data_IF_820325359982
#
_entry.id   IF_820325359982
#
_cell.length_a   1.000
_cell.length_b   1.000
_cell.length_c   1.000
_cell.angle_alpha   90.00
_cell.angle_beta   90.00
_cell.angle_gamma   90.00
#
_symmetry.space_group_name_H-M   'P 1'
#
loop_
_entity.id
_entity.type
_entity.pdbx_description
1 polymer ?
#
# COMPACT_ATOMS: atom_id res chain seq x y z
N UNK A 1 43.08 44.67 -12.21
CA UNK A 1 42.12 43.78 -13.27
C UNK A 1 42.12 42.57 -13.66
N UNK A 2 42.71 41.78 -13.40
CA UNK A 2 42.71 40.32 -13.38
C UNK A 2 42.31 38.75 -12.82
N UNK A 3 41.30 39.16 -11.77
CA UNK A 3 41.31 37.92 -10.66
C UNK A 3 39.82 37.57 -10.81
N UNK A 4 38.93 37.76 -11.11
CA UNK A 4 37.43 37.35 -11.30
C UNK A 4 36.87 36.75 -11.93
N UNK A 5 37.84 36.42 -13.39
CA UNK A 5 37.15 35.68 -14.84
C UNK A 5 37.17 34.27 -14.42
N UNK A 6 38.38 33.49 -14.05
CA UNK A 6 38.76 32.38 -13.47
C UNK A 6 37.57 31.76 -12.42
N UNK A 7 36.77 32.16 -11.50
CA UNK A 7 36.31 31.46 -10.24
C UNK A 7 34.74 31.39 -11.19
N UNK A 8 34.38 32.26 -12.13
CA UNK A 8 33.26 31.97 -13.11
C UNK A 8 33.32 30.77 -13.64
N UNK A 9 34.27 30.77 -14.81
CA UNK A 9 34.05 29.62 -15.63
C UNK A 9 34.59 27.84 -15.05
N UNK A 10 35.02 28.03 -13.73
CA UNK A 10 35.06 26.55 -12.94
C UNK A 10 33.58 26.47 -12.30
N UNK A 11 32.64 27.56 -11.77
CA UNK A 11 31.32 27.13 -11.25
C UNK A 11 30.55 26.44 -12.51
N UNK A 12 30.93 27.58 -13.58
CA UNK A 12 29.62 26.78 -14.89
C UNK A 12 29.93 25.49 -14.90
N UNK A 13 31.54 25.21 -15.13
CA UNK A 13 31.83 23.79 -15.40
C UNK A 13 31.70 22.60 -14.64
N UNK A 14 31.73 23.38 -13.48
CA UNK A 14 31.19 22.05 -12.53
C UNK A 14 29.20 22.03 -12.35
N UNK A 15 29.09 22.97 -12.86
CA UNK A 15 27.14 22.79 -12.79
C UNK A 15 27.06 22.25 -13.96
N UNK A 16 27.62 22.10 -15.66
CA UNK A 16 27.73 21.55 -16.68
C UNK A 16 27.95 19.80 -16.70
N UNK A 17 28.88 19.89 -16.00
CA UNK A 17 29.48 18.34 -15.41
C UNK A 17 28.40 17.80 -15.03
N UNK A 18 27.56 18.45 -13.85
CA UNK A 18 26.78 17.64 -13.10
C UNK A 18 25.92 17.44 -13.78
N UNK A 19 25.15 17.97 -15.48
CA UNK A 19 23.80 18.20 -15.79
C UNK A 19 24.14 16.79 -16.91
N UNK A 20 25.02 16.36 -17.20
CA UNK A 20 25.53 14.80 -18.42
C UNK A 20 26.44 13.75 -17.53
N UNK A 21 25.51 13.47 -16.40
CA UNK A 21 25.42 11.97 -16.25
C UNK A 21 24.52 11.18 -16.84
N UNK A 22 24.86 11.06 -18.32
CA UNK A 22 23.72 10.37 -19.25
C UNK A 22 24.14 8.94 -18.75
N UNK A 23 22.91 8.49 -18.22
CA UNK A 23 22.68 7.88 -16.97
C UNK A 23 22.23 6.11 -18.43
N UNK A 24 24.08 5.63 -18.34
CA UNK A 24 23.58 4.23 -19.06
C UNK A 24 22.32 3.67 -19.24
N UNK A 25 22.05 2.88 -20.34
CA UNK A 25 21.13 2.03 -20.26
C UNK A 25 20.35 1.40 -19.10
N UNK A 26 19.65 1.49 -18.57
CA UNK A 26 18.98 0.24 -17.67
C UNK A 26 19.23 -1.23 -17.96
N UNK A 27 19.50 -2.22 -17.30
CA UNK A 27 19.89 -3.57 -17.36
C UNK A 27 17.72 -3.85 -17.66
N UNK A 28 17.92 -4.85 -18.47
CA UNK A 28 16.91 -5.72 -18.77
C UNK A 28 16.66 -6.18 -17.51
N UNK A 29 14.92 -6.81 -16.93
CA UNK A 29 14.14 -7.17 -16.15
C UNK A 29 15.16 -9.13 -15.68
N UNK A 30 14.58 -9.65 -17.03
CA UNK A 30 15.22 -11.13 -17.16
C UNK A 30 16.80 -10.47 -16.76
N UNK A 31 17.46 -9.98 -17.18
CA UNK A 31 18.75 -10.26 -17.20
C UNK A 31 19.41 -9.58 -15.67
N UNK A 32 18.69 -8.80 -15.30
CA UNK A 32 19.11 -8.81 -13.59
C UNK A 32 18.92 -9.89 -12.91
N UNK A 33 17.75 -10.55 -13.33
CA UNK A 33 17.44 -11.98 -12.41
C UNK A 33 18.77 -12.69 -12.95
N UNK A 34 19.31 -13.14 -14.14
CA UNK A 34 19.85 -13.93 -14.20
C UNK A 34 21.40 -13.38 -13.60
N UNK A 35 21.90 -12.48 -13.87
CA UNK A 35 23.13 -11.43 -13.71
C UNK A 35 23.55 -11.79 -12.09
N UNK A 36 22.34 -11.01 -11.53
CA UNK A 36 22.48 -10.76 -9.95
C UNK A 36 22.12 -12.12 -9.33
N UNK A 37 23.37 -13.21 -8.91
CA UNK A 37 22.86 -13.97 -8.26
C UNK A 37 22.10 -13.37 -6.57
N UNK A 38 22.03 -12.17 -5.95
CA UNK A 38 22.16 -11.82 -4.75
C UNK A 38 20.82 -10.87 -4.48
N UNK A 39 20.41 -10.44 -6.07
CA UNK A 39 19.10 -10.18 -5.96
C UNK A 39 18.03 -11.02 -6.27
N UNK A 40 18.43 -12.14 -7.05
CA UNK A 40 17.79 -13.14 -7.24
C UNK A 40 17.49 -13.80 -6.12
N UNK A 41 18.27 -14.54 -5.25
CA UNK A 41 17.86 -15.07 -4.13
C UNK A 41 17.03 -14.31 -3.02
N UNK A 42 16.88 -13.09 -2.99
CA UNK A 42 16.10 -11.94 -1.92
C UNK A 42 15.21 -12.24 -2.51
N UNK A 43 14.59 -11.79 -3.67
CA UNK A 43 13.71 -11.67 -4.57
C UNK A 43 12.78 -13.40 -4.45
N UNK A 44 13.40 -14.68 -4.86
CA UNK A 44 12.49 -15.29 -4.77
C UNK A 44 12.19 -15.83 -3.20
N UNK A 45 12.54 -15.24 -2.41
CA UNK A 45 12.88 -15.81 -0.77
C UNK A 45 11.35 -14.66 -0.69
N UNK A 46 11.40 -13.63 -1.38
CA UNK A 46 10.29 -12.33 -1.09
C UNK A 46 8.64 -13.25 -1.59
N UNK A 47 8.90 -14.11 -3.24
CA UNK A 47 7.97 -14.36 -3.69
C UNK A 47 7.15 -15.46 -2.70
N UNK A 48 8.04 -16.51 -2.10
CA UNK A 48 7.73 -17.33 -1.29
C UNK A 48 7.15 -17.32 -0.55
N UNK A 49 7.65 -16.03 0.27
CA UNK A 49 7.10 -15.77 1.64
C UNK A 49 6.09 -15.10 1.65
N UNK A 50 5.52 -14.41 0.63
CA UNK A 50 4.41 -13.50 0.49
C UNK A 50 3.54 -14.72 0.17
N UNK A 51 3.86 -15.35 -1.13
CA UNK A 51 2.78 -16.69 -1.22
C UNK A 51 2.08 -17.03 0.27
N UNK A 52 3.20 -18.03 0.95
CA UNK A 52 2.37 -18.05 2.12
C UNK A 52 1.87 -16.92 2.92
N UNK A 53 2.19 -16.45 2.98
CA UNK A 53 1.38 -14.64 3.97
C UNK A 53 -0.21 -14.93 3.08
N UNK A 54 -0.37 -15.61 1.99
CA UNK A 54 -1.94 -15.46 1.76
C UNK A 54 -2.60 -17.12 2.05
N UNK A 55 -1.64 -17.70 2.29
CA UNK A 55 -2.30 -19.07 2.98
C UNK A 55 -2.57 -19.29 3.76
N UNK A 56 -1.94 -18.34 5.12
CA UNK A 56 -2.39 -18.16 6.13
C UNK A 56 -3.28 -17.03 6.21
N UNK A 57 -3.48 -16.26 5.33
CA UNK A 57 -4.54 -14.63 5.68
C UNK A 57 -5.89 -15.61 5.13
N UNK A 58 -6.04 -16.23 4.16
CA UNK A 58 -7.26 -16.75 3.59
C UNK A 58 -7.49 -18.36 5.03
N UNK A 59 -7.04 -18.86 5.52
CA UNK A 59 -6.78 -20.03 6.30
C UNK A 59 -7.36 -19.22 7.91
N UNK A 60 -6.68 -17.87 8.59
CA UNK A 60 -7.35 -17.36 9.32
C UNK A 60 -8.59 -16.60 9.29
N UNK A 61 -8.99 -16.31 8.08
CA UNK A 61 -10.38 -15.93 8.08
C UNK A 61 -11.46 -17.09 7.97
N UNK A 62 -10.96 -18.30 7.70
CA UNK A 62 -11.70 -18.93 7.37
C UNK A 62 -12.06 -19.82 8.42
N UNK A 63 -10.99 -19.73 9.60
CA UNK A 63 -11.18 -20.16 10.81
C UNK A 63 -11.72 -19.59 11.51
N UNK A 64 -11.80 -18.17 11.47
CA UNK A 64 -12.82 -16.99 12.69
C UNK A 64 -14.12 -16.87 12.47
N UNK A 65 -14.36 -17.42 10.94
CA UNK A 65 -15.74 -17.63 10.21
C UNK A 65 -16.33 -18.73 11.03
N UNK A 66 -15.55 -19.70 10.39
CA UNK A 66 -16.33 -21.04 10.65
C UNK A 66 -16.18 -21.84 12.41
N UNK A 67 -15.21 -21.47 13.17
CA UNK A 67 -15.36 -21.75 14.34
C UNK A 67 -16.49 -20.42 15.30
N UNK A 68 -16.36 -19.42 14.31
CA UNK A 68 -16.95 -18.09 15.61
C UNK A 68 -18.66 -18.11 14.88
N UNK A 69 -18.88 -18.29 13.75
CA UNK A 69 -19.99 -17.82 13.04
C UNK A 69 -19.96 -16.05 12.95
N UNK A 70 -19.28 -15.68 13.64
CA UNK A 70 -19.09 -14.03 13.88
C UNK A 70 -18.11 -13.07 12.74
N UNK A 71 -19.13 -12.09 11.76
CA UNK A 71 -18.23 -11.19 11.28
C UNK A 71 -17.45 -10.01 11.54
N UNK A 72 -17.52 -10.01 13.01
CA UNK A 72 -16.75 -9.05 14.17
C UNK A 72 -15.39 -10.25 14.38
N UNK A 73 -15.76 -11.05 14.46
CA UNK A 73 -13.81 -11.91 14.17
C UNK A 73 -13.12 -11.59 13.33
N UNK A 74 -13.81 -11.59 12.37
CA UNK A 74 -12.67 -11.55 10.95
C UNK A 74 -12.43 -9.60 11.08
N UNK A 75 -13.25 -8.78 11.16
CA UNK A 75 -13.40 -7.24 11.58
C UNK A 75 -11.65 -7.37 12.74
N UNK A 76 -12.07 -7.85 14.01
CA UNK A 76 -10.98 -7.57 14.79
C UNK A 76 -9.77 -8.72 14.02
N UNK A 77 -9.57 -9.44 13.44
CA UNK A 77 -9.04 -9.69 12.81
C UNK A 77 -7.73 -9.04 11.71
N UNK A 78 -8.95 -8.40 11.41
CA UNK A 78 -8.42 -6.73 10.52
C UNK A 78 -7.84 -5.63 11.13
N UNK A 79 -8.15 -5.53 12.33
CA UNK A 79 -7.81 -4.57 13.05
C UNK A 79 -6.51 -5.04 13.31
N UNK A 80 -6.31 -5.84 14.03
CA UNK A 80 -4.99 -6.82 14.99
C UNK A 80 -4.08 -6.50 13.64
N UNK A 81 -4.34 -6.80 12.02
CA UNK A 81 -3.55 -6.38 10.77
C UNK A 81 -2.96 -5.28 10.89
N UNK A 82 -3.75 -4.10 10.98
CA UNK A 82 -2.97 -2.57 11.12
C UNK A 82 -2.14 -2.16 12.13
N UNK A 83 -2.77 -2.52 13.22
CA UNK A 83 -2.04 -2.46 14.75
C UNK A 83 -0.37 -2.32 14.75
N UNK A 84 0.19 -3.29 13.93
CA UNK A 84 1.37 -3.40 14.45
C UNK A 84 2.61 -2.54 13.51
N UNK A 85 1.94 -2.43 12.46
CA UNK A 85 1.95 -1.05 11.35
C UNK A 85 2.07 0.30 11.75
N UNK A 86 1.24 0.65 12.81
CA UNK A 86 1.49 1.52 13.41
C UNK A 86 2.48 1.86 14.58
N UNK A 87 2.67 1.16 15.11
CA UNK A 87 3.22 1.28 16.66
C UNK A 87 4.61 0.84 16.52
N UNK A 88 5.35 -0.56 15.53
CA UNK A 88 6.65 -0.65 15.19
C UNK A 88 7.16 0.28 14.53
N UNK A 89 6.38 0.61 13.23
CA UNK A 89 7.16 1.01 11.98
C UNK A 89 8.44 1.95 12.60
N UNK A 90 8.23 2.90 13.08
CA UNK A 90 9.10 4.03 14.16
C UNK A 90 10.07 3.43 14.63
N UNK A 91 10.19 2.28 15.57
CA UNK A 91 10.66 1.39 15.99
C UNK A 91 11.81 0.44 14.46
N UNK A 92 11.28 0.47 14.06
CA UNK A 92 11.95 -0.72 12.87
C UNK A 92 13.20 0.04 11.74
N UNK A 93 13.23 1.14 11.82
CA UNK A 93 14.03 2.40 10.80
C UNK A 93 15.34 2.03 12.55
N UNK A 94 15.24 1.83 13.23
CA UNK A 94 16.25 2.08 14.61
C UNK A 94 16.74 1.03 14.63
N UNK A 95 16.21 -0.47 14.76
CA UNK A 95 16.61 -1.47 14.76
C UNK A 95 17.48 -1.96 13.14
N UNK A 96 16.85 -1.29 12.04
CA UNK A 96 17.62 -1.41 10.63
C UNK A 96 18.66 -0.76 10.96
N UNK A 97 18.93 0.32 11.73
CA UNK A 97 19.80 0.85 11.76
C UNK A 97 21.24 0.17 12.42
N UNK A 98 20.67 -0.57 13.51
CA UNK A 98 21.46 -1.09 14.75
C UNK A 98 22.14 -2.58 14.64
N UNK A 99 21.43 -3.18 14.28
CA UNK A 99 21.31 -4.60 13.28
C UNK A 99 21.81 -4.94 11.49
N UNK A 100 22.80 -6.05 11.19
CA UNK A 100 22.56 -6.36 10.03
C UNK A 100 21.16 -6.30 9.39
N UNK A 101 20.94 -6.24 7.99
CA UNK A 101 19.61 -6.66 7.43
C UNK A 101 19.49 -7.52 6.95
N UNK A 102 20.26 -8.48 6.96
CA UNK A 102 20.34 -9.80 6.76
C UNK A 102 19.80 -10.36 8.24
N UNK A 103 20.58 -10.47 9.08
CA UNK A 103 19.79 -10.67 10.91
C UNK A 103 18.32 -10.63 10.84
N UNK A 104 18.01 -9.44 10.70
CA UNK A 104 16.48 -8.64 10.88
C UNK A 104 16.24 -9.76 10.15
N UNK A 105 16.41 -9.61 8.86
CA UNK A 105 15.44 -10.65 7.85
C UNK A 105 15.03 -11.96 8.02
N UNK A 106 16.34 -12.69 8.34
CA UNK A 106 16.23 -14.18 8.71
C UNK A 106 15.74 -14.33 9.92
N UNK A 107 15.79 -13.63 11.52
CA UNK A 107 15.19 -13.63 12.27
C UNK A 107 13.72 -13.30 12.12
N UNK A 108 13.21 -12.10 11.55
CA UNK A 108 11.63 -12.35 11.54
C UNK A 108 11.29 -13.08 10.73
N UNK A 109 11.40 -14.11 9.75
CA UNK A 109 11.15 -14.98 9.29
C UNK A 109 11.03 -16.20 10.08
N UNK A 110 12.26 -17.06 10.39
CA UNK A 110 12.42 -17.68 11.15
C UNK A 110 11.41 -17.61 12.35
N UNK A 111 11.02 -15.65 12.96
CA UNK A 111 10.01 -16.09 13.91
C UNK A 111 8.75 -15.78 13.65
N UNK A 112 8.33 -15.62 12.56
CA UNK A 112 7.10 -15.76 11.47
C UNK A 112 6.85 -17.38 11.69
N UNK A 113 7.80 -18.27 11.04
CA UNK A 113 7.81 -19.49 10.70
C UNK A 113 7.12 -20.25 11.97
N UNK A 114 7.57 -19.51 13.56
CA UNK A 114 6.79 -20.29 14.75
C UNK A 114 5.70 -20.00 14.84
N UNK A 115 5.19 -18.87 15.05
CA UNK A 115 4.28 -17.76 15.02
C UNK A 115 3.22 -18.33 14.45
N UNK A 116 3.50 -18.81 12.85
CA UNK A 116 2.10 -19.39 12.24
C UNK A 116 2.02 -20.79 12.60
N UNK A 117 3.08 -21.35 13.32
CA UNK A 117 2.54 -22.62 13.38
C UNK A 117 1.46 -23.01 14.65
N UNK A 118 1.59 -21.61 15.80
CA UNK A 118 0.72 -21.50 16.82
C UNK A 118 -1.31 -21.78 16.86
N UNK A 119 -0.95 -21.34 15.03
CA UNK A 119 -2.62 -21.20 14.48
C UNK A 119 -2.92 -23.06 14.37
N UNK A 120 -1.83 -23.53 14.56
CA UNK A 120 -2.37 -25.16 14.86
C UNK A 120 -3.11 -25.41 16.05
N UNK A 121 -3.02 -24.65 17.10
CA UNK A 121 -3.79 -24.99 18.60
C UNK A 121 -5.23 -24.40 18.71
N UNK A 122 -5.52 -23.52 17.58
CA UNK A 122 -7.04 -22.73 17.44
C UNK A 122 -8.06 -24.09 16.79
N UNK A 123 -9.05 -24.41 17.92
CA UNK A 123 -10.00 -25.39 17.58
C UNK A 123 -11.26 -24.88 18.13
N UNK A 124 -11.31 -24.04 19.00
CA UNK A 124 -12.49 -23.61 19.71
C UNK A 124 -12.66 -22.22 19.70
N UNK A 125 -14.06 -21.66 19.60
CA UNK A 125 -14.19 -20.60 19.34
C UNK A 125 -13.70 -19.63 20.73
N UNK A 126 -13.55 -20.32 21.58
CA UNK A 126 -13.05 -19.34 23.24
C UNK A 126 -11.17 -19.27 22.99
N UNK A 127 -10.77 -19.47 21.90
CA UNK A 127 -9.04 -19.34 21.56
C UNK A 127 -9.21 -18.23 20.66
N UNK A 128 -9.89 -17.48 20.29
CA UNK A 128 -9.96 -16.28 19.01
C UNK A 128 -9.23 -15.49 19.66
N UNK A 129 -8.76 -15.36 20.92
CA UNK A 129 -8.05 -14.48 21.60
C UNK A 129 -6.25 -14.60 20.84
N UNK A 130 -5.87 -16.15 21.28
CA UNK A 130 -4.94 -16.12 20.66
C UNK A 130 -4.39 -16.11 18.93
N UNK A 131 -5.36 -16.16 18.11
CA UNK A 131 -5.90 -15.89 16.86
C UNK A 131 -5.25 -14.26 17.08
N UNK A 132 -5.75 -13.53 17.39
CA UNK A 132 -5.57 -11.82 17.21
C UNK A 132 -3.85 -11.78 17.89
N UNK A 133 -3.80 -12.24 19.01
CA UNK A 133 -2.35 -12.32 19.64
C UNK A 133 -1.33 -13.06 18.65
N UNK A 134 -1.27 -13.78 18.06
CA UNK A 134 -0.62 -14.69 16.66
C UNK A 134 -0.50 -13.73 15.84
N UNK A 135 -1.84 -13.48 14.77
CA UNK A 135 -1.67 -12.27 14.05
C UNK A 135 -0.82 -10.49 14.16
N UNK A 136 -1.15 -10.18 15.35
CA UNK A 136 -0.46 -8.99 16.00
C UNK A 136 0.96 -9.57 15.92
N UNK A 137 1.28 -10.62 16.44
CA UNK A 137 2.81 -11.19 16.75
C UNK A 137 3.45 -11.35 15.37
N UNK A 138 2.99 -12.36 14.10
CA UNK A 138 3.04 -12.37 12.69
C UNK A 138 3.75 -11.14 12.19
N UNK A 139 2.87 -9.92 12.26
CA UNK A 139 2.41 -9.04 11.36
C UNK A 139 3.58 -7.52 11.97
N UNK A 140 4.18 -7.76 13.69
CA UNK A 140 4.82 -7.02 14.31
C UNK A 140 6.37 -7.80 13.94
N UNK A 141 6.74 -8.46 13.37
CA UNK A 141 7.69 -8.89 12.57
C UNK A 141 7.72 -9.15 11.41
N UNK A 142 6.76 -8.51 10.87
CA UNK A 142 7.15 -8.60 9.47
C UNK A 142 7.31 -6.93 9.15
N UNK A 143 6.76 -6.07 9.94
CA UNK A 143 7.61 -4.40 10.14
C UNK A 143 8.88 -4.17 10.35
N UNK A 144 9.59 -5.38 10.94
CA UNK A 144 10.93 -4.95 10.88
C UNK A 144 11.46 -5.56 9.34
N UNK A 145 10.61 -6.82 8.78
CA UNK A 145 11.30 -7.50 7.93
C UNK A 145 11.32 -6.24 5.99
N UNK A 146 10.12 -5.82 6.20
CA UNK A 146 9.72 -4.75 4.82
C UNK A 146 11.06 -4.09 4.71
N UNK A 147 11.21 -2.98 5.53
CA UNK A 147 12.08 -1.69 5.86
C UNK A 147 13.56 -2.11 5.51
N UNK A 148 14.11 -3.21 6.28
CA UNK A 148 15.29 -4.12 5.86
C UNK A 148 15.34 -4.76 5.03
N UNK A 149 14.58 -5.19 4.23
CA UNK A 149 14.68 -5.60 2.71
C UNK A 149 14.71 -4.76 1.59
N UNK A 150 13.95 -3.52 1.95
CA UNK A 150 14.38 -2.54 1.08
C UNK A 150 15.56 -1.32 1.29
N UNK A 151 15.57 -1.39 2.11
CA UNK A 151 17.10 -0.45 2.46
C UNK A 151 18.01 -1.80 1.83
N UNK A 152 18.25 -2.93 1.91
CA UNK A 152 18.82 -3.97 1.44
C UNK A 152 19.13 -3.83 0.15
N UNK A 153 18.37 -3.54 -0.86
CA UNK A 153 18.29 -3.96 -2.15
C UNK A 153 19.68 -2.85 -2.65
N UNK A 154 19.72 -1.67 -2.50
CA UNK A 154 20.56 -0.99 -2.63
C UNK A 154 22.07 -1.34 -2.14
N UNK A 155 22.41 -1.98 -1.60
CA UNK A 155 23.20 -2.64 -1.03
C UNK A 155 24.02 -3.87 -1.91
N UNK A 156 23.04 -4.49 -2.71
CA UNK A 156 23.15 -5.33 -3.64
C UNK A 156 22.96 -5.46 -5.16
N UNK A 157 22.63 -4.48 -5.26
CA UNK A 157 22.39 -4.14 -6.99
C UNK A 157 23.60 -2.77 -7.15
N UNK A 158 23.59 -2.74 -8.28
CA UNK A 158 24.42 -1.48 -8.84
C UNK A 158 23.06 -0.42 -9.59
N UNK A 159 23.75 0.75 -9.19
CA UNK A 159 23.15 1.84 -9.93
C UNK A 159 21.92 1.62 -10.93
N UNK A 160 22.71 1.02 -12.05
CA UNK A 160 21.83 0.64 -13.12
C UNK A 160 20.54 -0.65 -13.29
N UNK A 161 20.71 -1.48 -12.46
CA UNK A 161 19.85 -2.38 -11.88
C UNK A 161 19.10 -1.69 -10.61
N UNK A 162 19.33 -0.54 -10.12
CA UNK A 162 18.12 0.02 -9.16
C UNK A 162 16.78 0.01 -9.56
N UNK A 163 16.56 0.78 -10.67
CA UNK A 163 15.39 0.82 -11.09
C UNK A 163 14.64 -0.36 -11.35
N UNK A 164 14.92 -1.71 -12.58
CA UNK A 164 14.57 -2.56 -12.68
C UNK A 164 14.10 -3.50 -11.00
N UNK A 165 15.05 -3.18 -10.29
CA UNK A 165 15.12 -4.14 -9.03
C UNK A 165 13.78 -3.63 -8.12
N UNK A 166 13.55 -2.37 -8.17
CA UNK A 166 12.21 -1.62 -7.50
C UNK A 166 11.07 -2.29 -8.37
N UNK A 167 11.07 -1.82 -9.61
CA UNK A 167 9.94 -2.61 -10.41
C UNK A 167 9.27 -4.06 -10.33
N UNK A 168 10.42 -4.96 -10.46
CA UNK A 168 10.40 -6.14 -10.02
C UNK A 168 9.70 -6.16 -8.84
N UNK A 169 10.14 -5.78 -7.19
CA UNK A 169 9.29 -5.95 -6.48
C UNK A 169 7.87 -5.42 -6.55
N UNK A 170 7.54 -4.25 -7.26
CA UNK A 170 6.34 -3.83 -7.16
C UNK A 170 5.16 -4.47 -7.81
N UNK A 171 5.59 -5.36 -9.14
CA UNK A 171 4.99 -6.08 -9.93
C UNK A 171 4.74 -7.39 -8.99
N UNK A 172 6.19 -7.62 -8.22
CA UNK A 172 5.92 -9.16 -7.58
C UNK A 172 4.45 -8.51 -6.25
N UNK A 173 4.54 -8.15 -5.88
CA UNK A 173 3.37 -7.51 -4.81
C UNK A 173 2.04 -7.43 -5.56
N UNK A 174 1.74 -6.85 -6.45
CA UNK A 174 1.02 -7.42 -7.67
C UNK A 174 0.06 -8.65 -7.99
N UNK A 175 1.22 -9.60 -8.41
CA UNK A 175 0.56 -10.50 -8.42
C UNK A 175 0.88 -11.59 -7.17
N UNK A 176 1.56 -11.53 -6.19
CA UNK A 176 1.48 -12.32 -5.19
C UNK A 176 -0.03 -11.64 -4.46
N UNK A 177 -0.55 -10.53 -4.46
CA UNK A 177 -2.11 -10.89 -4.51
C UNK A 177 -2.89 -11.22 -5.12
N UNK A 178 -2.56 -11.70 -6.44
CA UNK A 178 -3.85 -12.37 -7.26
C UNK A 178 -3.71 -13.85 -6.91
N UNK A 179 -2.55 -13.99 -7.51
CA UNK A 179 -2.00 -15.26 -7.44
C UNK A 179 -2.24 -15.93 -6.11
N UNK A 180 -1.43 -15.48 -5.28
CA UNK A 180 -1.61 -15.64 -3.71
C UNK A 180 -2.86 -16.08 -2.98
N UNK A 181 -4.03 -14.85 -3.33
CA UNK A 181 -5.10 -15.05 -2.66
C UNK A 181 -5.50 -16.51 -3.41
N UNK A 182 -5.60 -16.88 -5.02
CA UNK A 182 -6.01 -17.84 -5.34
C UNK A 182 -5.55 -18.98 -4.97
N UNK A 183 -4.12 -19.66 -4.68
CA UNK A 183 -3.38 -20.38 -4.52
C UNK A 183 -4.01 -20.90 -2.64
N UNK A 184 -3.86 -19.43 -1.83
CA UNK A 184 -4.47 -19.52 -0.50
C UNK A 184 -6.00 -20.31 -0.52
N UNK A 185 -7.07 -20.09 -0.91
CA UNK A 185 -8.25 -20.16 -1.23
C UNK A 185 -8.02 -21.28 -1.67
N UNK A 186 -7.29 -22.08 -2.49
CA UNK A 186 -7.20 -23.74 -2.73
C UNK A 186 -6.23 -24.57 -1.91
N UNK A 187 -5.47 -24.38 -1.52
CA UNK A 187 -4.43 -24.73 -0.30
C UNK A 187 -5.84 -25.24 1.03
N UNK A 188 -5.95 -24.02 1.33
CA UNK A 188 -7.28 -24.33 2.79
C UNK A 188 -8.43 -24.82 2.58
N UNK A 189 -8.96 -24.81 0.86
CA UNK A 189 -9.94 -25.27 0.33
C UNK A 189 -9.98 -26.69 0.42
N UNK A 190 -8.89 -27.15 -0.15
CA UNK A 190 -8.76 -28.53 -0.70
C UNK A 190 -7.72 -29.57 0.25
N UNK A 191 -6.90 -28.96 1.34
CA UNK A 191 -5.98 -29.42 1.84
C UNK A 191 -6.52 -28.96 3.53
N UNK A 192 -7.13 -28.35 3.90
CA UNK A 192 -7.55 -27.92 5.07
C UNK A 192 -6.82 -26.67 5.45
N UNK A 193 -7.03 -25.81 6.43
CA UNK A 193 -6.36 -24.81 7.05
C UNK A 193 -5.51 -25.07 7.99
N UNK A 194 -4.99 -26.14 8.45
CA UNK A 194 -4.13 -26.53 8.91
C UNK A 194 -2.49 -26.62 8.16
N UNK A 195 -2.97 -27.49 6.53
CA UNK A 195 -2.09 -27.33 5.42
C UNK A 195 -1.71 -25.81 5.03
N UNK A 196 -2.37 -25.46 5.14
CA UNK A 196 -2.22 -24.12 4.93
C UNK A 196 -1.02 -23.46 5.48
N UNK A 197 -1.53 -23.49 7.62
CA UNK A 197 -0.80 -22.52 8.03
C UNK A 197 0.64 -23.52 7.84
N UNK A 198 1.28 -24.87 8.05
CA UNK A 198 2.36 -25.71 8.01
C UNK A 198 3.07 -25.24 6.59
N UNK A 199 2.41 -25.09 5.34
CA UNK A 199 2.65 -24.37 4.22
C UNK A 199 3.43 -23.09 4.17
N UNK A 200 2.85 -22.37 4.90
CA UNK A 200 3.12 -20.42 5.47
C UNK A 200 4.82 -20.93 6.04
N UNK A 201 4.21 -21.67 7.03
CA UNK A 201 5.33 -22.05 7.73
C UNK A 201 7.14 -22.41 7.36
N UNK A 202 6.70 -23.08 6.49
CA UNK A 202 7.49 -23.92 5.37
C UNK A 202 7.85 -22.95 4.35
N UNK A 203 7.23 -21.72 3.91
CA UNK A 203 8.06 -20.87 2.90
C UNK A 203 8.46 -19.78 3.48
N UNK A 204 8.49 -19.31 4.76
CA UNK A 204 8.97 -18.39 5.52
C UNK A 204 11.03 -19.08 6.14
N UNK A 205 10.61 -20.21 6.32
CA UNK A 205 12.28 -21.12 6.61
C UNK A 205 12.17 -20.92 4.91
N UNK A 206 11.97 -20.98 4.28
CA UNK A 206 12.90 -21.26 2.77
C UNK A 206 13.08 -19.65 2.33
N UNK A 207 12.35 -19.05 2.66
CA UNK A 207 13.02 -17.53 2.48
C UNK A 207 14.01 -17.06 3.45
N UNK A 208 13.75 -17.66 4.81
CA UNK A 208 15.35 -17.17 5.79
C UNK A 208 16.48 -17.97 5.03
N UNK A 209 16.24 -19.33 4.46
CA UNK A 209 17.44 -19.83 3.75
C UNK A 209 17.79 -19.52 2.77
N UNK A 210 16.85 -19.09 2.19
CA UNK A 210 17.44 -18.10 0.78
C UNK A 210 18.13 -17.16 0.82
N UNK A 211 17.45 -16.21 1.76
CA UNK A 211 18.15 -14.83 2.23
C UNK A 211 19.53 -15.65 3.06
N UNK A 212 19.75 -16.50 3.66
CA UNK A 212 21.09 -16.58 4.66
C UNK A 212 22.10 -16.87 3.55
N UNK A 213 21.85 -17.65 1.81
CA UNK A 213 22.84 -17.25 0.93
C UNK A 213 23.28 -16.28 0.21
N UNK A 214 22.90 -15.04 0.57
CA UNK A 214 23.15 -13.69 -0.05
C UNK A 214 24.47 -13.27 0.55
N UNK A 215 25.07 -12.65 0.14
CA UNK A 215 26.29 -11.72 0.40
C UNK A 215 25.96 -10.80 0.29
N UNK A 216 25.98 -9.76 2.02
CA UNK A 216 25.56 -8.42 2.21
C UNK A 216 26.91 -7.87 2.43
N UNK A 217 27.41 -6.49 1.56
CA UNK A 217 28.59 -5.72 1.98
C UNK A 217 28.23 -5.69 3.21
N UNK A 218 29.48 -5.66 4.11
CA UNK A 218 29.87 -5.13 5.53
C UNK A 218 29.85 -3.60 5.47
N UNK A 219 29.09 -3.05 6.26
CA UNK A 219 27.83 -1.54 6.59
C UNK A 219 29.17 -1.15 7.38
N UNK A 220 29.34 0.39 6.74
CA UNK A 220 30.32 0.89 7.25
C UNK A 220 29.77 1.85 8.29
N UNK A 221 30.25 0.98 9.44
CA UNK A 221 30.06 1.88 10.80
C UNK A 221 29.39 3.32 11.34
N UNK A 222 28.42 3.46 11.03
CA UNK A 222 27.63 5.44 11.50
C UNK A 222 27.99 5.44 12.30
N UNK A 223 28.08 6.68 12.64
CA UNK A 223 27.79 7.20 14.16
C UNK A 223 26.80 7.31 15.03
N UNK A 224 26.76 6.04 16.06
CA UNK A 224 25.51 6.38 17.16
C UNK A 224 24.92 7.35 17.34
N UNK A 225 23.53 7.88 16.62
CA UNK A 225 23.24 9.00 16.73
C UNK A 225 22.25 8.72 17.82
N UNK A 226 22.43 9.75 19.41
CA UNK A 226 21.49 9.68 20.13
C UNK A 226 20.38 10.26 19.39
N UNK A 227 19.22 9.21 19.55
CA UNK A 227 18.06 9.41 19.44
C UNK A 227 17.19 9.71 20.58
N UNK A 228 16.51 10.54 20.94
CA UNK A 228 15.23 11.15 21.39
C UNK A 228 14.15 10.42 21.36
N UNK A 229 13.64 9.76 22.31
CA UNK A 229 12.68 8.74 22.03
C UNK A 229 11.37 9.44 21.34
N UNK A 230 10.97 10.74 21.53
CA UNK A 230 9.96 11.50 20.26
C UNK A 230 10.70 11.82 19.60
N UNK A 231 11.57 12.01 18.57
CA UNK A 231 12.17 11.75 17.39
C UNK A 231 12.16 10.14 16.53
N UNK A 232 12.52 9.30 17.50
CA UNK A 232 12.13 7.62 17.14
C UNK A 232 10.58 7.66 16.84
N UNK A 233 9.80 8.04 17.58
CA UNK A 233 8.17 7.68 17.51
C UNK A 233 7.86 8.77 16.66
N UNK A 234 8.42 9.37 15.39
CA UNK A 234 8.24 10.22 15.08
C UNK A 234 6.88 11.44 15.00
N UNK A 235 6.66 11.44 16.26
CA UNK A 235 5.70 12.56 16.66
C UNK A 235 5.99 13.88 16.78
N UNK A 236 7.18 14.60 16.45
CA UNK A 236 7.55 15.75 16.18
C UNK A 236 6.98 15.61 14.79
N UNK A 237 7.83 15.27 13.85
CA UNK A 237 7.94 14.45 12.42
C UNK A 237 6.01 14.94 12.01
N UNK A 238 5.13 14.05 13.02
CA UNK A 238 3.55 14.45 12.69
C UNK A 238 3.32 15.35 12.65
N UNK A 239 3.19 15.70 14.14
CA UNK A 239 2.43 17.43 14.14
C UNK A 239 3.09 18.46 13.38
N UNK A 240 4.74 18.36 13.26
CA UNK A 240 5.16 19.40 11.89
C UNK A 240 4.30 18.59 10.21
N UNK A 241 4.52 17.58 10.14
CA UNK A 241 3.26 17.40 9.40
C UNK A 241 2.00 17.94 8.88
N UNK A 242 1.38 17.82 9.87
CA UNK A 242 -0.39 18.13 10.26
C UNK A 242 0.10 19.60 9.90
N UNK A 243 1.04 20.17 11.17
CA UNK A 243 0.96 21.87 10.84
C UNK A 243 1.49 22.29 8.75
N UNK A 244 1.73 21.86 8.29
CA UNK A 244 2.24 22.30 6.65
C UNK A 244 1.19 22.13 6.31
N UNK A 245 0.33 20.78 6.37
CA UNK A 245 -0.60 20.49 6.12
C UNK A 245 -1.76 21.67 5.92
N UNK A 246 -2.19 21.59 7.05
CA UNK A 246 -3.17 22.67 7.36
C UNK A 246 -3.25 23.79 7.10
N UNK A 247 -2.33 24.56 6.60
CA UNK A 247 -2.58 26.00 5.78
C UNK A 247 -2.13 25.29 4.25
N UNK A 248 -2.24 24.50 3.80
CA UNK A 248 -1.67 24.13 2.17
C UNK A 248 -3.17 23.22 2.05
N UNK A 249 -4.73 24.19 1.38
CA UNK A 249 -6.15 23.64 1.44
C UNK A 249 -5.76 22.15 0.05
N UNK A 250 -4.87 22.14 -0.93
CA UNK A 250 -4.46 21.59 -1.77
C UNK A 250 -3.75 20.27 -1.45
N UNK A 251 -3.09 20.24 -0.84
CA UNK A 251 -1.85 19.14 0.13
C UNK A 251 -2.84 18.40 1.14
N UNK A 252 -4.11 19.08 1.77
CA UNK A 252 -5.15 18.79 2.83
C UNK A 252 -5.87 17.42 2.01
N UNK A 253 -6.40 17.92 0.61
CA UNK A 253 -7.69 17.53 0.24
C UNK A 253 -6.71 16.16 -0.62
N UNK A 254 -5.49 16.17 -1.42
CA UNK A 254 -4.91 15.11 -1.64
C UNK A 254 -4.24 14.31 -0.95
N UNK A 255 -3.90 14.56 0.45
CA UNK A 255 -3.60 13.46 1.63
C UNK A 255 -5.14 13.10 2.19
N UNK A 256 -6.01 13.35 1.99
CA UNK A 256 -7.31 12.74 2.58
C UNK A 256 -8.29 11.77 1.48
N UNK A 257 -7.44 11.67 0.27
CA UNK A 257 -7.76 10.87 -0.94
C UNK A 257 -7.89 9.41 -0.23
N UNK A 258 -6.43 8.95 0.32
CA UNK A 258 -6.58 7.31 0.20
C UNK A 258 -7.32 7.71 2.13
N UNK A 259 -7.03 8.18 3.23
CA UNK A 259 -7.99 8.10 4.24
C UNK A 259 -9.35 7.93 3.76
N UNK A 260 -9.84 8.64 3.43
CA UNK A 260 -11.25 8.91 2.62
C UNK A 260 -11.79 6.84 1.65
N UNK A 261 -10.82 6.77 1.41
CA UNK A 261 -10.92 5.64 0.65
C UNK A 261 -10.44 4.06 1.72
N UNK A 262 -10.21 4.27 2.70
CA UNK A 262 -9.60 3.71 4.10
C UNK A 262 -11.03 3.55 4.74
N UNK A 263 -11.59 4.42 4.42
CA UNK A 263 -13.39 4.55 5.13
C UNK A 263 -14.28 3.79 4.67
N UNK A 264 -13.55 2.83 3.50
CA UNK A 264 -14.51 1.87 2.85
C UNK A 264 -13.64 0.47 2.94
N UNK A 265 -12.55 0.55 3.83
CA UNK A 265 -11.93 -0.90 3.87
C UNK A 265 -11.93 -1.94 4.11
N UNK A 266 -13.40 -1.53 4.84
CA UNK A 266 -14.50 -2.83 5.35
C UNK A 266 -15.14 -3.48 4.64
N UNK A 267 -14.44 -3.65 3.09
CA UNK A 267 -14.65 -4.20 2.29
C UNK A 267 -14.14 -5.66 2.16
N UNK A 268 -12.77 -5.23 2.89
CA UNK A 268 -12.14 -6.54 3.10
C UNK A 268 -12.72 -7.88 3.92
N UNK A 269 -13.11 -7.45 5.48
CA UNK A 269 -14.36 -8.34 6.14
C UNK A 269 -15.60 -8.87 5.08
N UNK A 270 -16.16 -8.19 4.65
CA UNK A 270 -17.19 -8.20 3.94
C UNK A 270 -16.82 -9.20 2.64
N UNK A 271 -15.75 -9.49 1.85
CA UNK A 271 -15.06 -10.43 0.93
C UNK A 271 -14.85 -11.88 1.56
N UNK A 272 -14.20 -12.04 2.90
CA UNK A 272 -14.34 -13.03 4.15
C UNK A 272 -15.72 -13.56 3.71
N UNK A 273 -16.75 -12.56 4.50
CA UNK A 273 -18.05 -12.96 4.78
C UNK A 273 -18.66 -13.44 3.63
N UNK A 274 -18.57 -12.21 2.67
CA UNK A 274 -19.38 -13.27 1.08
C UNK A 274 -18.89 -14.34 0.48
N UNK A 275 -17.48 -14.87 0.92
CA UNK A 275 -16.82 -15.83 0.56
C UNK A 275 -17.23 -17.02 1.18
N UNK A 276 -17.76 -17.01 2.46
CA UNK A 276 -17.86 -18.33 2.96
C UNK A 276 -19.80 -17.97 3.55
N UNK A 277 -20.18 -17.49 3.39
CA UNK A 277 -21.91 -17.48 3.41
C UNK A 277 -22.60 -17.04 2.12
N UNK A 278 -22.17 -16.45 1.35
CA UNK A 278 -23.02 -16.02 0.27
C UNK A 278 -22.41 -17.01 -1.37
N UNK A 279 -20.88 -17.13 -1.00
CA UNK A 279 -20.25 -17.49 -2.60
C UNK A 279 -19.32 -18.13 -2.02
N UNK A 280 -19.79 -19.47 -1.50
CA UNK A 280 -19.13 -20.47 -1.16
C UNK A 280 -18.65 -21.41 -2.38
N UNK A 281 -17.23 -21.47 -2.77
CA UNK A 281 -16.76 -22.83 -4.29
C UNK A 281 -16.82 -23.88 -3.54
N UNK A 282 -17.76 -24.76 -4.63
CA UNK A 282 -18.08 -25.91 -4.27
C UNK A 282 -18.17 -26.67 -2.87
N UNK A 283 -19.13 -25.98 -2.20
CA UNK A 283 -19.02 -26.29 -0.59
C UNK A 283 -17.76 -25.43 0.49
N UNK A 284 -17.11 -24.84 -0.22
CA UNK A 284 -15.76 -24.64 0.76
C UNK A 284 -15.52 -23.04 0.93
N UNK A 285 -15.80 -22.80 1.97
CA UNK A 285 -15.73 -21.42 2.43
C UNK A 285 -14.28 -20.60 1.89
N UNK A 286 -12.95 -21.07 2.82
CA UNK A 286 -11.66 -21.01 1.78
C UNK A 286 -11.70 -20.41 0.42
N UNK A 287 -12.05 -21.61 -0.31
CA UNK A 287 -11.69 -21.20 -2.05
C UNK A 287 -13.16 -20.07 -2.50
N UNK A 288 -14.03 -19.83 -1.88
CA UNK A 288 -14.73 -18.73 -2.09
C UNK A 288 -14.06 -17.39 -1.83
N UNK A 289 -13.41 -16.98 -0.50
CA UNK A 289 -12.85 -16.41 0.04
C UNK A 289 -11.35 -15.88 -0.65
N UNK A 290 -11.22 -16.79 -1.37
CA UNK A 290 -9.74 -16.85 -2.30
C UNK A 290 -9.89 -16.40 -4.03
N UNK A 291 -11.33 -16.99 -3.81
CA UNK A 291 -11.56 -16.51 -5.58
C UNK A 291 -12.08 -14.97 -5.60
N UNK A 292 -12.56 -14.75 -4.56
CA UNK A 292 -12.96 -13.27 -4.14
C UNK A 292 -11.96 -12.10 -4.32
N UNK A 293 -10.91 -12.41 -3.36
CA UNK A 293 -9.61 -11.92 -2.63
C UNK A 293 -8.69 -11.66 -4.30
N UNK A 294 -8.86 -12.89 -5.38
CA UNK A 294 -7.88 -12.47 -6.33
C UNK A 294 -8.68 -11.76 -7.47
N UNK A 295 -9.88 -11.68 -7.34
CA UNK A 295 -10.76 -10.84 -8.64
C UNK A 295 -10.44 -9.30 -7.75
N UNK A 296 -10.08 -9.45 -6.75
CA UNK A 296 -10.19 -7.72 -6.03
C UNK A 296 -8.33 -7.95 -6.39
N UNK A 297 -7.46 -8.18 -6.28
CA UNK A 297 -6.09 -8.51 -7.04
C UNK A 297 -6.10 -8.03 -8.72
N UNK A 298 -6.63 -9.02 -9.30
CA UNK A 298 -6.82 -8.72 -11.17
C UNK A 298 -7.57 -7.06 -10.53
N UNK A 299 -8.44 -6.52 -10.37
CA UNK A 299 -8.77 -5.29 -10.44
C UNK A 299 -7.85 -4.37 -10.09
N UNK A 300 -6.78 -4.56 -8.75
CA UNK A 300 -5.57 -3.45 -8.16
C UNK A 300 -4.76 -3.77 -9.69
N UNK A 301 -4.25 -4.60 -9.47
CA UNK A 301 -3.29 -4.78 -10.79
C UNK A 301 -3.41 -3.98 -12.52
N UNK A 302 -4.90 -4.29 -12.84
CA UNK A 302 -4.95 -3.40 -14.17
C UNK A 302 -5.21 -2.59 -13.72
N UNK A 303 -5.69 -1.87 -12.97
CA UNK A 303 -6.43 -0.16 -12.80
C UNK A 303 -5.38 0.88 -13.28
N UNK A 304 -3.90 0.53 -12.66
CA UNK A 304 -3.30 1.83 -13.09
C UNK A 304 -2.27 1.86 -14.79
N UNK A 305 -2.34 0.54 -14.78
CA UNK A 305 -2.25 0.31 -16.76
C UNK A 305 -3.63 0.94 -17.33
N UNK A 306 -4.58 0.59 -17.13
CA UNK A 306 -5.67 1.20 -17.65
C UNK A 306 -5.67 2.67 -17.46
N UNK A 307 -5.61 3.50 -16.22
CA UNK A 307 -5.95 4.59 -16.09
C UNK A 307 -4.73 5.27 -16.65
N UNK A 308 -3.00 5.18 -16.99
CA UNK A 308 -2.14 5.99 -17.44
C UNK A 308 -2.29 5.79 -18.93
N UNK A 309 -2.82 4.93 -19.84
CA UNK A 309 -2.96 4.65 -21.13
C UNK A 309 -4.39 5.86 -21.35
N UNK A 310 -5.22 6.03 -20.93
CA UNK A 310 -6.84 6.62 -21.21
C UNK A 310 -6.71 7.91 -20.62
N UNK A 311 -5.84 8.49 -19.22
CA UNK A 311 -6.55 9.99 -18.49
C UNK A 311 -4.91 10.99 -18.46
N UNK A 312 -3.60 10.25 -19.31
CA UNK A 312 -2.69 11.25 -19.57
C UNK A 312 -1.81 11.64 -18.53
N UNK A 313 -0.70 12.42 -18.20
CA UNK A 313 -0.37 12.56 -16.91
C UNK A 313 -0.13 14.20 -16.40
N UNK A 314 -1.58 14.95 -17.09
CA UNK A 314 -1.23 16.34 -16.60
C UNK A 314 -2.07 16.21 -15.23
N UNK A 315 -1.72 17.40 -14.22
CA UNK A 315 -2.50 17.08 -13.02
C UNK A 315 -3.92 17.31 -13.30
N UNK A 316 -4.75 18.32 -13.88
CA UNK A 316 -5.93 18.39 -14.12
C UNK A 316 -6.54 16.72 -14.51
N UNK A 317 -5.95 16.42 -15.62
CA UNK A 317 -6.54 14.22 -16.00
C UNK A 317 -6.26 13.19 -14.54
N UNK A 318 -5.20 13.95 -13.42
CA UNK A 318 -5.24 12.85 -12.21
C UNK A 318 -6.00 13.48 -11.51
N UNK A 319 -6.47 14.15 -11.58
CA UNK A 319 -7.36 15.03 -10.52
C UNK A 319 -8.81 14.48 -10.57
N UNK A 320 -9.16 14.59 -12.04
CA UNK A 320 -10.42 14.16 -12.79
C UNK A 320 -10.48 12.32 -12.47
N UNK A 321 -9.48 11.72 -12.81
CA UNK A 321 -9.12 10.30 -12.70
C UNK A 321 -9.22 9.65 -10.84
N UNK A 322 -8.89 10.80 -9.87
CA UNK A 322 -9.38 10.48 -8.85
C UNK A 322 -10.58 10.58 -8.38
N UNK A 323 -11.28 11.58 -8.96
CA UNK A 323 -12.81 11.89 -9.26
C UNK A 323 -13.92 10.47 -9.40
N UNK A 324 -13.50 10.30 -10.61
CA UNK A 324 -14.27 9.11 -11.13
C UNK A 324 -13.71 7.45 -10.45
N UNK A 325 -12.35 7.47 -10.38
CA UNK A 325 -12.28 5.94 -9.55
C UNK A 325 -13.11 5.86 -7.85
N UNK A 326 -13.63 6.82 -6.92
CA UNK A 326 -14.25 7.08 -6.14
C UNK A 326 -15.54 6.65 -6.54
N UNK A 327 -16.26 7.52 -7.95
CA UNK A 327 -17.77 7.25 -8.37
C UNK A 327 -17.43 5.47 -8.77
N UNK A 328 -16.46 4.88 -9.76
CA UNK A 328 -16.54 4.06 -10.30
C UNK A 328 -16.15 2.68 -8.82
N UNK A 329 -15.26 2.92 -7.77
CA UNK A 329 -15.32 2.53 -6.45
C UNK A 329 -16.84 2.30 -5.62
N UNK A 330 -17.79 3.22 -5.37
CA UNK A 330 -18.94 3.30 -5.13
C UNK A 330 -20.06 2.67 -5.87
N UNK A 331 -20.09 2.83 -7.01
CA UNK A 331 -21.28 2.30 -8.02
C UNK A 331 -20.95 0.87 -8.10
N UNK A 332 -19.66 0.37 -8.23
CA UNK A 332 -19.54 -0.94 -8.36
C UNK A 332 -19.47 -2.11 -7.33
N UNK A 333 -19.18 -1.51 -5.78
CA UNK A 333 -19.30 -1.94 -4.39
C UNK A 333 -21.23 -2.18 -4.32
N UNK A 334 -22.00 -1.12 -4.74
CA UNK A 334 -23.02 -1.52 -4.56
C UNK A 334 -23.69 -2.48 -5.68
N UNK A 335 -23.34 -2.49 -6.92
CA UNK A 335 -23.32 -3.75 -7.31
C UNK A 335 -23.06 -4.71 -7.07
N UNK A 336 -21.89 -4.76 -6.56
CA UNK A 336 -21.09 -6.37 -6.09
C UNK A 336 -22.01 -6.67 -4.61
N UNK A 337 -22.68 -5.53 -4.27
CA UNK A 337 -23.69 -6.07 -2.87
C UNK A 337 -24.75 -6.41 -3.15
N UNK A 338 -25.57 -6.00 -4.21
CA UNK A 338 -27.05 -6.84 -4.85
C UNK A 338 -26.55 -7.89 -5.78
N UNK A 339 -25.49 -8.12 -6.04
CA UNK A 339 -25.26 -9.19 -7.20
C UNK A 339 -25.90 -10.69 -6.99
N UNK A 340 -26.88 -11.09 -7.27
CA UNK A 340 -27.06 -12.50 -7.01
C UNK A 340 -26.04 -13.57 -7.96
N UNK A 341 -25.54 -13.48 -8.54
CA UNK A 341 -25.24 -13.71 -9.52
C UNK A 341 -23.36 -13.66 -9.27
N UNK A 342 -22.43 -15.04 -9.14
CA UNK A 342 -21.21 -15.21 -8.39
C UNK A 342 -20.15 -14.19 -9.32
N UNK A 343 -20.11 -14.63 -10.86
CA UNK A 343 -19.87 -14.34 -12.12
C UNK A 343 -19.76 -12.85 -12.07
N UNK A 344 -21.04 -11.93 -11.97
CA UNK A 344 -20.87 -10.71 -11.95
C UNK A 344 -20.84 -9.90 -10.76
N UNK A 345 -20.32 -10.66 -9.49
CA UNK A 345 -20.26 -9.88 -7.96
C UNK A 345 -18.43 -9.93 -8.91
N UNK A 346 -17.81 -11.31 -9.08
CA UNK A 346 -16.11 -11.35 -9.28
C UNK A 346 -15.86 -9.86 -10.26
N UNK A 347 -16.89 -9.78 -11.13
CA UNK A 347 -16.44 -8.69 -12.63
C UNK A 347 -16.60 -6.99 -11.77
N UNK A 348 -18.02 -7.11 -10.91
CA UNK A 348 -18.07 -5.33 -10.28
C UNK A 348 -17.23 -5.48 -8.73
N UNK A 349 -16.92 -6.88 -8.62
CA UNK A 349 -15.68 -6.55 -7.32
C UNK A 349 -13.84 -5.67 -8.54
N UNK A 350 -13.71 -6.54 -9.11
CA UNK A 350 -12.53 -6.08 -9.81
C UNK A 350 -12.90 -4.25 -10.09
N UNK A 351 -14.13 -4.41 -10.89
CA UNK A 351 -14.16 -3.00 -11.71
C UNK A 351 -13.93 -2.25 -10.28
N UNK A 352 -14.49 -2.69 -9.15
CA UNK A 352 -15.20 -1.08 -8.21
C UNK A 352 -12.87 -1.01 -7.42
N UNK A 353 -11.85 -2.34 -7.23
CA UNK A 353 -10.87 -2.31 -6.72
C UNK A 353 -9.83 -1.54 -8.18
N UNK A 354 -10.34 -1.79 -9.31
CA UNK A 354 -9.73 -0.77 -10.75
C UNK A 354 -10.05 0.28 -10.07
N UNK A 355 -10.87 1.13 -10.24
CA UNK A 355 -10.98 2.20 -9.03
C UNK A 355 -10.17 2.76 -7.56
N UNK A 356 -9.98 1.84 -6.99
CA UNK A 356 -9.32 1.96 -5.80
C UNK A 356 -7.81 1.53 -5.96
N UNK A 357 -7.55 1.47 -6.46
CA UNK A 357 -5.66 1.07 -6.98
C UNK A 357 -5.47 2.73 -8.45
N UNK A 358 -6.38 2.77 -8.79
CA UNK A 358 -6.22 4.01 -9.92
C UNK A 358 -5.94 5.46 -8.75
N UNK A 359 -7.24 5.65 -7.73
CA UNK A 359 -7.10 6.79 -6.97
C UNK A 359 -5.93 6.74 -6.07
N UNK A 360 -5.60 5.65 -5.74
CA UNK A 360 -3.84 5.33 -4.77
C UNK A 360 -3.16 6.13 -5.78
N UNK A 361 -2.86 5.32 -7.23
CA UNK A 361 -1.29 6.02 -7.79
C UNK A 361 -1.57 7.44 -7.79
N UNK A 362 -2.81 7.88 -8.17
CA UNK A 362 -2.97 9.34 -8.57
C UNK A 362 -2.64 10.07 -7.27
N UNK A 363 -3.39 9.60 -6.51
CA UNK A 363 -3.19 10.24 -5.31
C UNK A 363 -1.70 10.55 -4.79
N UNK A 364 -1.04 9.62 -4.74
CA UNK A 364 0.53 9.34 -4.31
C UNK A 364 1.34 10.40 -5.07
N UNK A 365 1.31 10.03 -6.57
CA UNK A 365 1.77 11.49 -7.39
C UNK A 365 1.43 12.87 -7.42
N UNK A 366 0.16 13.40 -7.06
CA UNK A 366 -0.21 14.38 -7.16
C UNK A 366 0.17 15.12 -5.59
N UNK A 367 0.60 14.08 -4.47
CA UNK A 367 0.49 14.39 -3.75
C UNK A 367 2.73 14.61 -3.25
N UNK A 368 3.16 13.87 -4.41
CA UNK A 368 4.63 14.15 -4.46
C UNK A 368 4.94 15.29 -5.38
N UNK A 369 4.20 15.35 -6.96
CA UNK A 369 4.20 16.80 -7.02
C UNK A 369 3.83 18.25 -6.41
N UNK A 370 3.32 17.96 -5.48
CA UNK A 370 3.20 19.45 -4.33
C UNK A 370 3.38 19.20 -3.69
N UNK A 371 3.99 18.38 -2.82
CA UNK A 371 5.00 18.75 -1.48
C UNK A 371 6.50 18.83 -1.73
N UNK A 372 6.90 19.89 -0.68
CA UNK A 372 8.16 20.19 -0.60
C UNK A 372 8.78 19.15 -0.38
N UNK A 373 10.27 18.87 -1.01
CA UNK A 373 10.71 18.14 -0.56
C UNK A 373 11.32 17.37 1.01
N UNK A 374 11.67 18.44 1.66
CA UNK A 374 11.64 18.43 3.24
C UNK A 374 10.23 18.42 3.83
N UNK A 375 8.95 18.46 3.23
CA UNK A 375 8.18 17.59 4.60
C UNK A 375 7.64 16.55 4.11
N UNK A 376 7.74 16.14 2.57
CA UNK A 376 7.22 14.78 1.94
C UNK A 376 7.52 13.49 2.75
N UNK A 377 8.28 12.85 3.37
CA UNK A 377 8.32 11.72 4.33
C UNK A 377 7.63 12.08 5.22
N UNK A 378 7.19 13.36 6.31
CA UNK A 378 6.24 13.48 7.27
C UNK A 378 4.86 13.51 6.83
N UNK A 379 4.22 14.18 5.57
CA UNK A 379 3.25 13.72 5.31
C UNK A 379 2.59 12.52 4.47
N UNK A 380 3.58 11.82 3.90
CA UNK A 380 3.69 10.73 3.85
C UNK A 380 3.19 9.28 5.17
N UNK A 381 3.89 10.22 5.72
CA UNK A 381 3.87 9.27 7.21
C UNK A 381 2.45 9.23 7.72
N UNK A 382 1.87 10.64 7.83
CA UNK A 382 0.34 11.55 8.73
C UNK A 382 -0.59 9.97 7.38
N UNK A 383 -0.52 10.54 6.25
CA UNK A 383 -0.98 10.19 5.32
C UNK A 383 -1.58 8.56 5.71
N UNK A 384 -0.29 7.72 5.56
CA UNK A 384 -0.35 6.32 6.01
C UNK A 384 -1.01 6.06 7.68
N UNK A 385 -0.53 6.68 8.74
CA UNK A 385 -1.69 6.76 9.95
C UNK A 385 -3.13 6.85 9.22
N UNK A 386 -3.59 8.13 9.20
CA UNK A 386 -4.93 7.92 8.63
C UNK A 386 -5.82 6.73 8.03
N UNK A 387 -4.78 6.64 6.91
CA UNK A 387 -5.48 5.24 5.83
C UNK A 387 -5.36 4.20 7.22
N UNK A 388 -4.47 3.78 7.77
CA UNK A 388 -4.48 2.68 8.93
C UNK A 388 -5.57 2.76 9.87
N UNK A 389 -5.63 3.76 9.87
CA UNK A 389 -7.03 4.44 11.48
C UNK A 389 -8.08 3.98 10.59
N UNK A 390 -8.65 4.75 9.26
CA UNK A 390 -9.90 4.77 8.85
C UNK A 390 -10.19 3.02 8.30
N UNK A 391 -9.07 2.39 7.89
CA UNK A 391 -9.26 1.28 7.50
C UNK A 391 -9.70 0.33 8.72
N UNK A 392 -8.47 0.58 9.50
CA UNK A 392 -9.28 -0.62 10.97
C UNK A 392 -10.15 0.26 11.51
N UNK A 393 -10.86 1.09 11.77
CA UNK A 393 -11.65 1.44 12.07
C UNK A 393 -13.23 0.90 10.89
N UNK A 394 -13.60 1.24 9.78
CA UNK A 394 -14.13 0.67 8.84
C UNK A 394 -13.99 -0.93 8.87
N UNK A 395 -13.68 -1.38 9.12
CA UNK A 395 -13.55 -3.08 9.43
C UNK A 395 -14.19 -3.44 10.73
N UNK A 396 -13.85 -2.64 12.06
CA UNK A 396 -14.67 -3.30 12.76
C UNK A 396 -15.91 -2.31 12.80
N UNK A 397 -16.19 -1.47 12.61
CA UNK A 397 -17.82 -1.48 12.00
C UNK A 397 -18.77 -2.09 11.36
N UNK A 398 -18.13 -2.48 10.36
CA UNK A 398 -18.91 -3.29 9.27
C UNK A 398 -19.56 -4.42 9.79
N UNK A 399 -17.98 -4.89 10.90
CA UNK A 399 -18.17 -6.15 11.67
C UNK A 399 -19.02 -6.16 12.66
N UNK A 400 -19.31 -4.43 13.12
CA UNK A 400 -20.50 -4.87 14.05
C UNK A 400 -22.06 -4.72 13.56
N UNK A 401 -22.20 -4.06 12.19
CA UNK A 401 -23.19 -3.33 11.50
C UNK A 401 -23.99 -4.98 11.29
N UNK A 402 -23.08 -6.00 10.99
CA UNK A 402 -23.11 -7.36 10.65
C UNK A 402 -23.93 -7.91 11.90
N UNK A 403 -23.53 -8.05 12.52
CA UNK A 403 -23.35 -9.31 13.86
C UNK A 403 -23.86 -8.68 15.28
N UNK A 404 -23.94 -7.00 15.49
CA UNK A 404 -25.02 -6.50 16.56
C UNK A 404 -26.25 -5.86 15.75
N UNK A 405 -26.33 -5.30 15.27
CA UNK A 405 -27.37 -4.81 13.96
C UNK A 405 -28.25 -5.87 13.46
N UNK A 406 -27.61 -6.73 13.16
CA UNK A 406 -28.43 -8.48 11.94
C UNK A 406 -28.59 -7.43 10.68
N UNK A 407 -27.44 -6.37 10.20
CA UNK A 407 -27.67 -6.01 8.96
C UNK A 407 -27.21 -6.75 7.65
N UNK A 408 -27.51 -7.16 6.33
CA UNK A 408 -27.13 -8.54 6.05
C UNK A 408 -26.00 -7.76 5.29
N UNK A 409 -24.95 -9.04 4.76
CA UNK A 409 -23.79 -8.53 4.66
C UNK A 409 -23.67 -7.96 2.65
N UNK A 410 -25.20 -7.81 2.21
CA UNK A 410 -25.09 -7.02 0.81
C UNK A 410 -25.38 -6.08 0.97
N UNK A 411 -26.38 -5.34 1.99
CA UNK A 411 -27.08 -3.89 2.73
C UNK A 411 -25.70 -3.38 3.34
N UNK A 412 -24.91 -3.84 4.09
CA UNK A 412 -23.49 -3.20 4.82
C UNK A 412 -23.04 -2.83 3.71
N UNK A 413 -22.66 -3.92 2.33
CA UNK A 413 -21.38 -3.69 1.16
C UNK A 413 -21.86 -2.49 -0.03
N UNK A 414 -23.50 -2.11 -0.06
CA UNK A 414 -24.12 -1.53 -0.28
C UNK A 414 -24.06 -0.31 -0.28
N UNK A 415 -24.12 -0.20 1.14
CA UNK A 415 -24.05 1.10 2.49
C UNK A 415 -22.47 1.69 2.34
N UNK A 416 -21.50 0.75 2.12
CA UNK A 416 -20.07 0.96 1.59
C UNK A 416 -20.20 1.72 0.37
N UNK A 417 -20.38 1.31 -0.28
CA UNK A 417 -20.56 1.89 -1.73
C UNK A 417 -21.02 3.08 -1.96
N UNK A 418 -22.32 3.29 -1.32
CA UNK A 418 -22.87 4.56 -1.04
C UNK A 418 -22.01 5.90 -0.21
N UNK A 419 -21.24 5.07 0.39
CA UNK A 419 -20.23 6.35 1.80
C UNK A 419 -19.49 6.34 0.34
N UNK A 420 -18.55 5.87 -0.43
CA UNK A 420 -18.08 5.92 -1.70
C UNK A 420 -18.51 7.20 -2.31
N UNK A 421 -19.44 7.06 -2.64
CA UNK A 421 -19.80 8.61 -3.16
C UNK A 421 -19.63 9.57 -3.13
N UNK A 422 -19.95 9.60 -1.70
CA UNK A 422 -19.52 10.80 -1.05
C UNK A 422 -18.35 11.66 -0.98
N UNK A 423 -17.23 11.30 -0.89
CA UNK A 423 -15.97 11.61 -0.96
C UNK A 423 -15.66 12.17 -2.76
N UNK A 424 -15.85 11.35 -3.96
CA UNK A 424 -16.19 11.40 -5.17
C UNK A 424 -17.13 12.43 -5.72
N UNK A 425 -18.21 12.88 -4.98
CA UNK A 425 -18.73 13.95 -5.20
C UNK A 425 -18.10 15.49 -4.26
N UNK A 426 -17.65 15.41 -3.27
CA UNK A 426 -17.10 16.13 -2.71
C UNK A 426 -15.89 16.26 -3.62
N UNK A 427 -15.16 15.83 -4.01
CA UNK A 427 -14.13 15.91 -4.65
C UNK A 427 -14.16 16.54 -5.95
N UNK A 428 -14.90 16.11 -6.92
CA UNK A 428 -15.98 16.84 -7.99
C UNK A 428 -15.95 18.39 -7.92
N UNK A 429 -16.84 18.69 -6.34
CA UNK A 429 -16.95 20.13 -6.25
C UNK A 429 -15.99 21.05 -5.79
N UNK A 430 -14.88 19.92 -4.73
CA UNK A 430 -13.51 20.98 -4.31
C UNK A 430 -12.52 21.14 -5.56
N UNK A 431 -12.99 20.29 -6.71
CA UNK A 431 -12.13 20.84 -8.15
C UNK A 431 -13.05 21.82 -9.14
N UNK A 432 -14.02 21.61 -8.83
CA UNK A 432 -14.54 22.80 -9.68
C UNK A 432 -13.92 23.91 -9.33
N UNK A 433 -14.17 23.99 -7.59
CA UNK A 433 -13.72 25.61 -7.39
C UNK A 433 -12.01 25.78 -7.41
N UNK A 434 -11.36 24.91 -7.21
CA UNK A 434 -9.79 25.39 -8.08
C UNK A 434 -9.77 25.94 -9.39
N UNK A 435 -10.52 25.25 -10.22
CA UNK A 435 -10.57 25.50 -11.75
C UNK A 435 -10.94 27.11 -12.14
N UNK A 436 -12.49 26.99 -11.32
CA UNK A 436 -12.27 28.51 -11.43
C UNK A 436 -11.79 29.72 -10.61
N UNK A 437 -10.73 29.17 -9.42
CA UNK A 437 -10.10 29.93 -9.24
C UNK A 437 -8.82 30.68 -9.70
N UNK A 438 -8.28 29.26 -10.42
CA UNK A 438 -7.78 29.18 -11.67
C UNK A 438 -7.91 29.85 -13.01
N UNK A 439 -8.82 29.93 -13.39
CA UNK A 439 -9.44 30.60 -14.52
C UNK A 439 -9.94 31.93 -14.33
N UNK A 440 -10.32 32.61 -12.70
CA UNK A 440 -10.35 34.15 -12.63
C UNK A 440 -9.53 34.31 -12.19
N UNK A 441 -8.02 34.03 -12.48
CA UNK A 441 -6.30 34.79 -11.94
C UNK A 441 -5.61 34.97 -13.18
N UNK A 442 -5.96 34.11 -13.99
CA UNK A 442 -5.58 34.36 -15.74
C UNK A 442 -5.79 35.50 -16.77
N UNK A 443 -7.14 35.61 -16.66
CA UNK A 443 -7.28 37.07 -17.02
C UNK A 443 -6.65 38.67 -16.41
N UNK A 444 -6.59 38.64 -14.97
CA UNK A 444 -5.96 39.28 -14.16
C UNK A 444 -4.42 39.54 -14.64
N UNK A 445 -3.82 38.28 -15.27
CA UNK A 445 -2.47 38.40 -15.12
C UNK A 445 -2.23 38.36 -16.43
N UNK A 446 -3.22 38.70 -17.63
CA UNK A 446 -3.11 39.13 -18.75
C UNK A 446 -3.43 40.67 -19.18
N UNK A 447 -4.02 41.14 -18.13
CA UNK A 447 -4.37 42.10 -18.35
C UNK A 447 -3.17 43.27 -17.80
N UNK A 448 -2.83 42.70 -15.84
CA UNK A 448 -1.79 43.32 -15.73
C UNK A 448 -0.54 43.15 -16.63
N UNK A 449 -0.04 41.79 -17.53
CA UNK A 449 1.07 42.10 -18.76
C UNK A 449 0.67 42.78 -19.99
N UNK A 450 -0.75 43.19 -20.19
CA UNK A 450 -0.97 44.10 -20.91
C UNK A 450 -0.53 45.55 -21.10
N UNK A 451 -1.03 46.05 -19.48
CA UNK A 451 -1.10 46.87 -18.89
C UNK A 451 0.17 47.28 -18.70
N UNK A 452 1.49 46.41 -18.41
CA UNK A 452 2.93 46.98 -18.36
C UNK A 452 3.53 47.30 -19.66
N UNK A 453 3.23 46.04 -20.90
CA UNK A 453 3.64 46.40 -21.96
C UNK A 453 2.99 47.72 -22.85
N UNK A 454 1.71 47.91 -22.11
CA UNK A 454 1.46 49.70 -22.31
C UNK A 454 2.33 50.94 -22.15
N UNK A 455 2.66 50.85 -20.75
CA UNK A 455 3.37 51.45 -19.56
C UNK A 455 4.80 51.67 -20.90
N UNK A 456 5.26 50.50 -20.67
CA UNK A 456 7.00 50.43 -21.68
C UNK A 456 6.72 51.04 -22.89
N UNK A 457 5.31 51.30 -23.36
CA UNK A 457 5.40 51.65 -24.92
C UNK A 457 5.31 52.85 -25.03
N UNK A 458 4.68 53.79 -23.79
CA UNK A 458 4.53 55.32 -23.62
C UNK A 458 5.79 55.76 -22.91
N UNK A 459 6.42 55.36 -22.53
CA UNK A 459 8.19 55.78 -22.41
C UNK A 459 9.50 55.53 -23.44
N UNK A 460 9.05 54.82 -24.39
CA UNK A 460 10.05 54.95 -25.87
C UNK A 460 9.41 56.20 -26.61
#
# INVERSE_FOLDING_TARGET
>A
VHLHGLSFFHIEMSEVASKKRVSAPSVGYLELLRSNRGFRFLWFGQVVSQMGDWFDTIAVYTIALTLTGSSRSVALIMVARFLPSVVISPLSGVIADRFSRRTIMIASDIVRAIVVLGFLFVRRPDQMWLVYVLTVLQLAFSAFFEPAKTAAIPSIVSDRELVPANAIASVTWSVMLTLGAAMGGFVAGSFGTNAAFVLDSLTFVASALLISTVRFPKRAERPKSKLTIGKALGITDTIEGAHYVRHRPRVLAYLLVKPAWGMGGGILTLLAVFGERIFPVAGKAATGIGVLFTARGIGTAVGPIIARRWTGETRKQMQTAVGIAFLMGGTFYIAFGVSRSFVWALVFLALAHMGGSILWVFSTVLLQKTVADNFRGRVFAAEMALVTLTMATSNYVVGELMDRFGISPRWVTAGVGIFFLMPGIAWFLTKQRWDRKERAVVPAKVQDVAQQLETERLEI
#
